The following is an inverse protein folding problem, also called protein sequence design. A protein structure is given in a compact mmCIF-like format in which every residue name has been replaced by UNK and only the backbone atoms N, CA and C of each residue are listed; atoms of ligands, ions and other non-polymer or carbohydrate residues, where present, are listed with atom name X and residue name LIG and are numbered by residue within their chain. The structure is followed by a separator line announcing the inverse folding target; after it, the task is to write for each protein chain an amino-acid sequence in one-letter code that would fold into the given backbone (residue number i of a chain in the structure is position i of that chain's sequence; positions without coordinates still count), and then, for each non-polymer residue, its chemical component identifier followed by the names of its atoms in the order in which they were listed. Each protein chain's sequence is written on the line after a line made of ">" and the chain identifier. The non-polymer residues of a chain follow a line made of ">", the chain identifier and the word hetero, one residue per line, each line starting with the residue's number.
data_IF_195296838927
#
_entry.id   IF_195296838927
#
_cell.length_a   1.000
_cell.length_b   1.000
_cell.length_c   1.000
_cell.angle_alpha   90.00
_cell.angle_beta   90.00
_cell.angle_gamma   90.00
#
_symmetry.space_group_name_H-M   'P 1'
#
loop_
_entity.id
_entity.type
_entity.pdbx_description
1 polymer ?
#
# COMPACT_ATOMS: atom_id res chain seq x y z
N UNK A 1 -3.31 -13.22 5.77
CA UNK A 1 -2.91 -12.67 4.08
C UNK A 1 -3.13 -13.69 3.10
N UNK A 2 -2.29 -14.60 3.63
CA UNK A 2 -1.38 -15.15 2.53
C UNK A 2 -2.09 -15.97 1.25
N UNK A 3 -3.32 -15.92 1.17
CA UNK A 3 -4.20 -16.84 0.01
C UNK A 3 -5.10 -15.63 -0.84
N UNK A 4 -5.05 -14.28 -0.32
CA UNK A 4 -6.32 -13.46 -0.99
C UNK A 4 -6.02 -13.19 -2.51
N UNK A 5 -5.05 -13.41 -2.90
CA UNK A 5 -4.92 -12.95 -4.33
C UNK A 5 -5.72 -14.47 -5.01
N UNK A 6 -4.98 -15.93 -4.63
CA UNK A 6 -5.56 -17.16 -4.83
C UNK A 6 -6.94 -17.47 -5.55
N UNK A 7 -7.34 -17.00 -3.34
CA UNK A 7 -9.05 -16.90 -3.41
C UNK A 7 -9.81 -15.63 -4.36
N UNK A 8 -9.70 -14.89 -4.39
CA UNK A 8 -9.81 -13.88 -5.64
C UNK A 8 -10.25 -14.03 -6.62
N UNK A 9 -9.23 -14.72 -7.47
CA UNK A 9 -8.37 -15.37 -8.89
C UNK A 9 -9.57 -16.87 -8.81
N UNK A 10 -9.92 -17.49 -7.97
CA UNK A 10 -10.85 -18.66 -7.62
C UNK A 10 -11.99 -17.86 -7.98
N UNK A 11 -12.30 -17.08 -6.53
CA UNK A 11 -13.91 -16.47 -6.79
C UNK A 11 -14.09 -15.72 -8.19
N UNK A 12 -13.59 -15.46 -9.10
CA UNK A 12 -13.57 -14.57 -10.16
C UNK A 12 -13.00 -15.02 -11.47
N UNK A 13 -12.54 -16.50 -11.67
CA UNK A 13 -12.14 -17.37 -12.54
C UNK A 13 -11.33 -16.42 -13.77
N UNK A 14 -10.24 -15.58 -12.93
CA UNK A 14 -9.40 -14.85 -13.46
C UNK A 14 -8.06 -15.22 -13.12
N UNK A 15 -6.91 -15.37 -13.73
CA UNK A 15 -5.30 -15.77 -13.15
C UNK A 15 -5.00 -14.85 -12.14
N UNK A 16 -4.26 -15.40 -11.11
CA UNK A 16 -3.80 -14.67 -10.18
C UNK A 16 -2.87 -13.33 -10.52
N UNK A 17 -2.32 -13.39 -11.74
CA UNK A 17 -1.83 -11.79 -11.72
C UNK A 17 -2.79 -10.72 -12.22
N UNK A 18 -4.01 -10.79 -12.75
CA UNK A 18 -5.22 -10.20 -13.09
C UNK A 18 -5.51 -9.45 -11.64
N UNK A 19 -5.90 -10.96 -10.85
CA UNK A 19 -6.25 -10.49 -9.49
C UNK A 19 -5.86 -9.68 -8.58
N UNK A 20 -4.53 -9.95 -8.74
CA UNK A 20 -3.37 -9.55 -8.25
C UNK A 20 -3.70 -7.85 -8.97
N UNK A 21 -3.15 -7.13 -9.80
CA UNK A 21 -3.28 -6.16 -10.51
C UNK A 21 -4.56 -5.13 -10.51
N UNK A 22 -5.62 -6.06 -10.92
CA UNK A 22 -6.84 -5.23 -11.26
C UNK A 22 -7.88 -5.39 -10.46
N UNK A 23 -7.84 -6.19 -8.99
CA UNK A 23 -8.56 -6.06 -8.48
C UNK A 23 -7.68 -5.59 -6.89
N UNK A 24 -7.05 -6.32 -6.41
CA UNK A 24 -6.14 -6.16 -5.29
C UNK A 24 -5.45 -4.62 -5.28
N UNK A 25 -4.64 -4.39 -6.16
CA UNK A 25 -3.95 -3.20 -6.18
C UNK A 25 -4.45 -2.49 -7.26
N UNK A 26 -5.84 -2.63 -7.48
CA UNK A 26 -6.63 -1.81 -8.65
C UNK A 26 -7.05 -0.11 -7.85
N UNK A 27 -6.93 0.17 -6.60
CA UNK A 27 -7.01 1.93 -6.59
C UNK A 27 -5.80 1.93 -6.00
N UNK A 28 -4.43 1.29 -6.22
CA UNK A 28 -3.22 1.94 -6.28
C UNK A 28 -2.49 2.33 -6.96
N UNK A 29 -2.26 3.51 -7.70
CA UNK A 29 -1.17 4.16 -8.80
C UNK A 29 0.06 3.10 -8.73
N UNK A 30 0.46 2.87 -7.29
CA UNK A 30 1.73 2.85 -7.85
C UNK A 30 1.74 0.56 -7.89
N UNK A 31 0.69 0.06 -8.15
CA UNK A 31 0.35 -1.28 -8.43
C UNK A 31 1.32 -2.54 -7.74
N UNK A 32 1.91 -1.76 -6.62
CA UNK A 32 2.70 -2.16 -5.40
C UNK A 32 1.72 -2.22 -4.46
N UNK A 33 2.27 -3.49 -3.54
CA UNK A 33 2.18 -3.62 -2.13
C UNK A 33 2.65 -2.41 -1.44
N UNK A 34 2.53 -2.05 -0.62
CA UNK A 34 3.52 -1.19 0.68
C UNK A 34 4.11 -1.99 1.38
N UNK A 35 5.68 -2.11 1.06
CA UNK A 35 6.23 -2.68 2.06
C UNK A 35 6.45 -2.22 3.72
N UNK A 36 6.48 -3.06 4.57
CA UNK A 36 6.78 -2.95 5.71
C UNK A 36 7.88 -1.84 5.62
N UNK A 37 9.18 -2.14 5.15
CA UNK A 37 10.14 -0.82 5.34
C UNK A 37 9.62 0.74 5.01
N UNK A 38 8.88 0.79 4.15
CA UNK A 38 8.47 2.10 3.52
C UNK A 38 8.14 2.44 4.68
N UNK A 39 6.99 2.14 5.89
CA UNK A 39 6.42 2.60 7.20
C UNK A 39 7.65 2.82 8.18
N UNK A 40 8.20 1.49 8.26
CA UNK A 40 9.64 2.30 8.31
C UNK A 40 10.45 3.18 8.45
N UNK A 41 10.52 3.62 7.51
CA UNK A 41 11.61 4.30 6.89
C UNK A 41 11.28 5.84 7.26
N UNK A 42 9.63 5.72 7.19
CA UNK A 42 9.05 7.05 7.41
C UNK A 42 8.79 7.34 8.85
N UNK A 43 8.84 6.72 9.71
CA UNK A 43 8.82 6.26 11.04
C UNK A 43 10.24 6.65 11.64
N UNK A 44 11.17 6.39 11.13
CA UNK A 44 12.41 6.99 11.11
C UNK A 44 12.70 8.55 10.74
N UNK A 45 12.75 8.72 9.51
CA UNK A 45 12.49 9.95 9.01
C UNK A 45 11.69 11.05 10.53
N UNK A 46 10.45 10.87 10.69
CA UNK A 46 9.77 11.67 11.79
C UNK A 46 10.67 11.77 13.18
N UNK A 47 11.60 10.37 13.40
CA UNK A 47 12.49 10.82 14.67
C UNK A 47 13.38 11.55 14.64
N UNK A 48 14.04 12.29 13.53
CA UNK A 48 14.73 13.19 13.32
C UNK A 48 14.03 14.84 13.75
N UNK A 49 15.18 15.29 13.63
CA UNK A 49 15.27 16.56 14.50
C UNK A 49 14.74 17.70 13.42
N UNK A 50 14.88 17.48 12.03
CA UNK A 50 14.36 18.28 10.76
C UNK A 50 12.66 17.68 10.70
N UNK A 51 12.57 16.76 11.48
CA UNK A 51 11.37 16.89 11.04
C UNK A 51 9.97 17.25 12.60
N UNK A 52 10.60 18.42 12.97
CA UNK A 52 10.01 18.65 14.73
C UNK A 52 8.60 19.13 14.26
N UNK A 53 8.49 20.37 13.37
CA UNK A 53 7.19 20.80 13.24
C UNK A 53 6.61 20.08 12.53
N UNK A 54 6.60 18.72 12.17
CA UNK A 54 5.60 17.67 11.71
C UNK A 54 4.64 17.26 12.68
N UNK A 55 3.33 17.98 12.92
CA UNK A 55 2.51 17.82 13.66
C UNK A 55 1.56 17.51 13.31
N UNK A 56 0.21 16.72 13.81
CA UNK A 56 -1.05 16.89 14.02
C UNK A 56 -1.56 16.90 12.26
N UNK A 57 -0.84 16.34 11.84
CA UNK A 57 -1.09 15.97 10.17
C UNK A 57 -1.30 14.33 10.17
N UNK A 58 -2.22 13.62 9.43
CA UNK A 58 -2.08 11.99 8.90
C UNK A 58 -0.79 12.28 7.71
N UNK A 59 0.36 11.39 7.78
CA UNK A 59 1.14 11.25 6.34
C UNK A 59 0.79 9.54 6.01
N UNK A 60 0.87 9.74 4.55
CA UNK A 60 -0.21 8.20 3.89
C UNK A 60 1.01 7.80 3.00
N UNK A 61 0.75 6.58 3.32
CA UNK A 61 1.41 5.49 2.49
C UNK A 61 0.68 4.50 2.15
N UNK A 62 0.05 4.63 1.02
CA UNK A 62 -1.14 3.85 0.33
C UNK A 62 -0.91 3.42 -1.16
N UNK A 63 0.48 4.28 -1.70
CA UNK A 63 0.92 3.38 -2.87
C UNK A 63 -0.21 4.55 -3.91
N UNK A 64 -1.54 5.79 -3.88
CA UNK A 64 -1.78 6.70 -4.29
C UNK A 64 -3.04 6.49 -4.20
N UNK A 65 -3.94 5.19 -3.13
CA UNK A 65 -4.84 5.12 -3.20
C UNK A 65 -5.76 6.31 -2.59
N UNK A 66 -5.59 7.33 -2.15
CA UNK A 66 -6.32 7.92 -1.20
C UNK A 66 -6.34 9.88 -2.62
N UNK A 67 -5.78 9.30 -3.24
CA UNK A 67 -5.79 10.96 -4.33
C UNK A 67 -6.18 10.55 -5.72
N UNK A 68 -6.95 9.64 -5.74
CA UNK A 68 -8.39 9.50 -6.78
C UNK A 68 -9.29 10.48 -6.77
#
# INVERSE_FOLDING_TARGET
>A
MQNQIADTAKARHISEESALRDVILKSQATKKFVEADEIANLVIFLCDKKASSITGSGLLIDGGWTAQ
#
